data_IF_611419918744
#
_entry.id   IF_611419918744
#
_cell.length_a   1.000
_cell.length_b   1.000
_cell.length_c   1.000
_cell.angle_alpha   90.00
_cell.angle_beta   90.00
_cell.angle_gamma   90.00
#
_symmetry.space_group_name_H-M   'P 1'
#
loop_
_entity.id
_entity.type
_entity.pdbx_description
1 polymer ?
#
# COMPACT_ATOMS: atom_id res chain seq x y z
N UNK A 1 -13.69 -17.91 75.87
CA UNK A 1 -12.64 -17.90 75.00
C UNK A 1 -12.48 -18.53 73.17
N UNK A 2 -13.49 -18.44 72.77
CA UNK A 2 -14.02 -18.05 71.47
C UNK A 2 -13.91 -16.72 69.97
N UNK A 3 -14.46 -15.55 70.79
CA UNK A 3 -14.42 -14.22 69.99
C UNK A 3 -13.15 -13.85 70.23
N UNK A 4 -12.07 -14.16 70.95
CA UNK A 4 -10.45 -13.23 70.62
C UNK A 4 -9.83 -14.13 69.26
N UNK A 5 -10.28 -15.24 69.15
CA UNK A 5 -9.72 -16.31 68.11
C UNK A 5 -9.91 -16.02 66.46
N UNK A 6 -11.05 -15.55 66.84
CA UNK A 6 -11.82 -15.20 65.25
C UNK A 6 -11.48 -13.88 64.50
N UNK A 7 -10.84 -12.77 65.99
CA UNK A 7 -10.16 -11.79 65.50
C UNK A 7 -8.70 -11.65 65.07
N UNK A 8 -8.43 -12.58 65.46
CA UNK A 8 -6.61 -13.20 64.98
C UNK A 8 -6.65 -13.64 63.55
N UNK A 9 -7.80 -14.50 63.42
CA UNK A 9 -7.77 -15.06 61.87
C UNK A 9 -8.27 -13.90 60.72
N UNK A 10 -9.36 -12.87 61.28
CA UNK A 10 -9.27 -11.52 60.01
C UNK A 10 -8.24 -11.05 60.14
N UNK A 11 -7.23 -10.62 61.14
CA UNK A 11 -6.18 -9.77 60.60
C UNK A 11 -5.18 -10.37 59.80
N UNK A 12 -4.54 -11.88 59.83
CA UNK A 12 -4.03 -12.46 58.72
C UNK A 12 -4.12 -12.66 57.17
N UNK A 13 -5.54 -12.43 56.95
CA UNK A 13 -6.20 -12.21 55.79
C UNK A 13 -5.86 -11.01 54.79
N UNK A 14 -5.70 -9.78 55.80
CA UNK A 14 -5.63 -8.52 54.78
C UNK A 14 -4.15 -8.17 54.84
N UNK A 15 -3.42 -9.30 55.18
CA UNK A 15 -1.68 -9.42 54.97
C UNK A 15 -0.91 -9.80 53.26
N UNK A 16 -2.18 -10.70 53.12
CA UNK A 16 -1.62 -10.87 51.51
C UNK A 16 -2.59 -10.02 50.48
N UNK A 17 -2.30 -9.27 50.37
CA UNK A 17 -2.67 -8.01 49.11
C UNK A 17 -1.83 -7.27 48.55
N UNK A 18 -0.71 -7.54 48.28
CA UNK A 18 0.16 -7.05 47.20
C UNK A 18 1.26 -8.08 47.09
N UNK A 19 1.05 -8.94 46.62
CA UNK A 19 1.56 -9.40 45.22
C UNK A 19 1.43 -8.61 43.93
N UNK A 20 2.68 -8.03 43.82
CA UNK A 20 3.10 -6.56 42.74
C UNK A 20 2.42 -8.02 41.35
N UNK A 21 1.11 -7.59 40.59
CA UNK A 21 1.22 -8.05 39.32
C UNK A 21 2.32 -7.85 38.63
N UNK A 22 3.20 -8.42 38.19
CA UNK A 22 3.98 -7.83 36.89
C UNK A 22 3.23 -6.98 35.78
N UNK A 23 3.72 -5.52 36.67
CA UNK A 23 3.39 -4.62 35.75
C UNK A 23 3.90 -4.99 34.29
N UNK A 24 2.76 -5.61 33.79
CA UNK A 24 4.13 -5.96 32.29
C UNK A 24 4.18 -4.78 31.52
N UNK A 25 5.35 -4.17 31.50
CA UNK A 25 5.94 -3.00 30.70
C UNK A 25 6.21 -3.40 29.78
N UNK A 26 4.69 -3.74 28.86
CA UNK A 26 4.62 -3.90 27.40
C UNK A 26 4.86 -2.47 27.36
N UNK A 27 5.37 -1.23 27.70
CA UNK A 27 5.94 0.11 26.96
C UNK A 27 6.85 -0.37 25.94
N UNK A 28 6.06 -0.62 24.37
CA UNK A 28 6.75 -0.54 23.48
C UNK A 28 6.06 -2.26 22.92
N UNK A 29 4.54 -2.05 22.30
CA UNK A 29 4.45 -3.00 21.42
C UNK A 29 5.36 -2.69 19.98
N UNK A 30 6.33 -3.27 19.45
CA UNK A 30 6.82 -3.14 18.66
C UNK A 30 5.73 -4.00 17.92
N UNK A 31 4.71 -3.19 17.57
CA UNK A 31 3.89 -3.82 16.37
C UNK A 31 5.01 -3.48 14.92
N UNK A 32 5.37 -4.81 14.41
CA UNK A 32 6.23 -5.20 13.46
C UNK A 32 4.74 -4.95 12.09
N UNK A 33 4.97 -3.69 11.74
CA UNK A 33 3.95 -3.35 10.88
C UNK A 33 4.38 -3.79 9.33
N UNK A 34 3.98 -5.20 9.18
CA UNK A 34 4.35 -5.99 7.75
C UNK A 34 4.38 -5.11 6.41
N UNK A 35 3.64 -3.46 6.99
CA UNK A 35 3.88 -2.69 5.59
C UNK A 35 5.11 -2.39 4.77
N UNK A 36 5.23 -2.27 4.02
CA UNK A 36 6.31 -1.80 3.00
C UNK A 36 6.42 -0.31 3.38
N UNK A 37 7.43 0.02 4.57
CA UNK A 37 8.32 0.60 4.65
C UNK A 37 9.78 1.38 4.49
N UNK A 38 10.02 2.06 4.89
CA UNK A 38 11.27 3.22 5.01
C UNK A 38 11.94 3.83 6.28
N UNK A 39 12.18 3.79 6.89
CA UNK A 39 12.86 5.00 7.85
C UNK A 39 14.41 5.78 7.17
N UNK A 40 13.83 6.80 6.71
CA UNK A 40 15.22 8.03 6.82
C UNK A 40 15.36 9.30 7.11
N UNK A 41 15.90 9.87 7.78
CA UNK A 41 16.06 11.07 8.36
C UNK A 41 15.02 11.59 9.10
N UNK A 42 14.75 10.70 10.11
CA UNK A 42 13.64 10.99 10.74
C UNK A 42 12.27 10.93 10.67
N UNK A 43 12.28 10.66 9.04
CA UNK A 43 10.80 10.51 8.17
C UNK A 43 10.43 8.94 8.11
N UNK A 44 9.23 9.01 7.96
CA UNK A 44 8.67 7.59 7.42
C UNK A 44 7.98 7.13 6.31
N UNK A 45 8.69 6.60 5.28
CA UNK A 45 7.91 6.06 3.72
C UNK A 45 7.29 4.92 3.88
N UNK A 46 6.17 4.91 3.04
CA UNK A 46 5.44 3.94 2.79
C UNK A 46 5.49 3.46 1.36
N UNK A 47 5.55 2.62 0.69
CA UNK A 47 5.23 2.21 -0.58
C UNK A 47 3.59 2.22 -1.28
N UNK A 48 3.90 2.94 -2.39
CA UNK A 48 2.57 3.38 -2.57
C UNK A 48 2.10 2.53 -3.76
N UNK A 49 1.23 1.26 -3.84
CA UNK A 49 1.12 0.38 -4.85
C UNK A 49 0.05 1.18 -6.28
N UNK A 50 -0.88 2.35 -6.41
CA UNK A 50 -1.37 3.16 -6.40
C UNK A 50 -0.63 4.13 -7.49
N UNK A 51 0.80 4.11 -7.68
CA UNK A 51 1.47 5.42 -7.75
C UNK A 51 2.45 4.81 -9.12
N UNK A 52 2.71 4.84 -10.17
CA UNK A 52 3.71 4.36 -10.95
C UNK A 52 4.24 5.64 -11.81
N UNK A 53 5.44 5.71 -11.69
CA UNK A 53 6.69 6.89 -12.28
C UNK A 53 6.39 6.50 -13.78
N UNK A 54 5.67 7.79 -14.16
CA UNK A 54 5.54 7.84 -15.95
C UNK A 54 6.23 7.55 -16.38
N UNK A 55 7.94 8.17 -16.37
CA UNK A 55 8.89 8.18 -17.45
C UNK A 55 10.48 7.69 -16.07
N UNK A 56 10.76 6.58 -15.88
CA UNK A 56 12.15 6.29 -15.30
C UNK A 56 13.05 7.43 -15.21
N UNK A 57 13.51 7.91 -15.99
CA UNK A 57 14.13 9.14 -16.08
C UNK A 57 13.56 10.45 -14.92
N UNK A 58 12.62 10.69 -14.51
CA UNK A 58 11.78 11.49 -13.65
C UNK A 58 12.43 10.82 -12.14
N UNK A 59 13.31 9.54 -12.11
CA UNK A 59 13.73 9.15 -10.85
C UNK A 59 15.01 10.07 -10.68
N UNK A 60 15.83 10.71 -10.48
CA UNK A 60 17.06 11.28 -10.64
C UNK A 60 18.57 10.48 -10.28
N UNK A 61 19.47 11.06 -10.63
CA UNK A 61 20.88 9.82 -10.33
C UNK A 61 20.83 10.47 -8.90
N UNK A 62 20.21 11.94 -8.28
CA UNK A 62 20.94 11.88 -6.96
C UNK A 62 19.91 10.95 -5.59
N UNK A 63 21.56 10.50 -5.06
CA UNK A 63 20.84 9.48 -3.80
C UNK A 63 20.74 10.59 -2.84
N UNK A 64 19.32 10.04 -2.19
CA UNK A 64 18.81 11.09 -0.83
C UNK A 64 19.22 9.94 0.30
N UNK A 65 19.46 8.32 0.14
CA UNK A 65 19.46 7.82 1.30
C UNK A 65 20.28 6.26 0.43
N UNK A 66 20.23 6.00 1.92
CA UNK A 66 20.66 4.34 1.19
C UNK A 66 20.11 3.43 2.50
N UNK A 67 19.61 2.23 2.12
CA UNK A 67 19.30 0.88 2.87
C UNK A 67 20.30 0.36 3.81
N UNK A 68 20.18 0.69 5.48
CA UNK A 68 21.71 0.25 6.13
C UNK A 68 21.23 -1.21 7.43
N UNK A 69 19.56 -1.92 6.52
CA UNK A 69 19.13 -2.68 7.39
C UNK A 69 17.69 -3.35 6.98
N UNK A 70 17.72 -3.93 6.83
CA UNK A 70 16.38 -5.23 6.21
C UNK A 70 15.66 -5.78 7.37
N UNK A 71 14.99 -5.29 7.71
CA UNK A 71 14.12 -5.87 9.35
C UNK A 71 13.21 -7.15 8.93
N UNK A 72 12.47 -7.53 7.38
CA UNK A 72 11.81 -9.05 7.17
C UNK A 72 13.10 -9.82 7.60
N UNK A 73 12.66 -11.08 7.90
CA UNK A 73 13.25 -12.28 7.95
C UNK A 73 14.33 -12.23 8.72
N UNK A 74 14.67 -11.10 9.57
CA UNK A 74 15.92 -11.03 10.35
C UNK A 74 15.34 -11.07 11.98
N UNK A 75 14.50 -9.71 11.96
CA UNK A 75 13.80 -9.29 13.39
C UNK A 75 12.63 -10.40 13.61
N UNK A 76 13.00 -10.88 14.78
CA UNK A 76 12.14 -12.09 15.78
C UNK A 76 11.48 -11.39 17.13
N UNK A 77 12.40 -9.86 17.26
CA UNK A 77 12.01 -9.37 18.68
C UNK A 77 10.63 -8.48 18.10
N UNK A 78 9.42 -8.46 18.60
CA UNK A 78 8.40 -8.25 18.85
C UNK A 78 8.43 -6.74 19.61
N UNK A 79 9.49 -6.18 19.97
CA UNK A 79 9.58 -5.08 20.63
C UNK A 79 10.72 -4.24 20.14
N UNK A 80 11.38 -4.50 19.21
CA UNK A 80 12.09 -3.70 17.78
C UNK A 80 11.63 -2.56 17.80
N UNK A 81 12.38 -1.34 17.74
CA UNK A 81 12.49 -0.05 17.41
C UNK A 81 12.80 0.06 15.91
N UNK A 82 11.87 0.74 14.63
CA UNK A 82 12.55 1.00 13.50
C UNK A 82 13.21 2.16 13.88
N UNK A 83 14.29 2.56 12.84
CA UNK A 83 15.63 3.49 13.01
C UNK A 83 15.77 3.93 11.55
N UNK A 84 16.39 5.04 11.43
CA UNK A 84 17.35 5.75 10.39
C UNK A 84 17.83 4.36 9.53
N UNK A 85 17.56 4.07 8.05
CA UNK A 85 18.04 2.85 7.49
C UNK A 85 17.56 2.15 7.63
N UNK A 86 16.41 1.55 8.15
CA UNK A 86 15.73 0.53 8.22
C UNK A 86 14.87 0.85 6.55
N UNK A 87 14.72 -0.82 5.85
CA UNK A 87 13.50 -0.91 5.24
C UNK A 87 12.74 -2.06 5.63
N UNK A 88 11.50 -2.22 5.42
CA UNK A 88 10.84 -3.51 5.58
C UNK A 88 11.48 -4.94 5.11
N UNK A 89 10.79 -4.48 3.60
CA UNK A 89 11.85 -5.65 2.32
C UNK A 89 13.07 -5.45 1.52
N UNK A 90 13.17 -3.66 1.10
CA UNK A 90 13.76 -3.57 0.51
C UNK A 90 15.86 -4.18 1.11
N UNK A 91 16.81 -4.55 0.25
CA UNK A 91 17.79 -5.37 0.64
C UNK A 91 19.14 -4.25 1.04
N UNK A 92 20.10 -4.51 1.83
CA UNK A 92 20.89 -3.44 2.61
C UNK A 92 21.63 -3.17 0.90
N UNK A 93 22.23 -1.84 0.84
CA UNK A 93 22.86 -1.14 0.44
C UNK A 93 22.44 -0.90 -0.88
N UNK A 94 20.68 -0.81 -1.00
CA UNK A 94 19.47 -0.33 -1.55
C UNK A 94 19.35 1.26 -1.68
N UNK A 95 19.67 1.88 -3.20
CA UNK A 95 20.04 3.42 -2.85
C UNK A 95 18.38 3.86 -2.84
N UNK A 96 18.59 5.01 -2.39
CA UNK A 96 17.23 5.86 -2.68
C UNK A 96 17.11 6.94 -3.36
N UNK A 97 16.46 7.39 -4.20
CA UNK A 97 16.51 8.61 -5.17
C UNK A 97 15.75 9.24 -5.16
N UNK A 98 16.04 10.70 -5.29
CA UNK A 98 14.97 11.84 -5.59
C UNK A 98 14.24 11.81 -7.18
N UNK A 99 13.18 12.16 -6.73
CA UNK A 99 11.85 11.94 -7.37
C UNK A 99 11.57 13.80 -8.30
N UNK A 100 11.60 13.76 -9.19
CA UNK A 100 11.45 15.32 -9.72
C UNK A 100 9.77 15.43 -9.66
N UNK A 101 9.84 17.09 -9.08
CA UNK A 101 8.29 17.39 -8.87
C UNK A 101 7.99 16.94 -7.00
N UNK A 102 8.84 16.45 -6.99
CA UNK A 102 8.60 15.87 -5.17
C UNK A 102 10.05 16.50 -4.60
N UNK A 103 9.57 16.98 -2.87
CA UNK A 103 10.79 17.06 -1.87
C UNK A 103 10.75 15.57 -1.69
N UNK A 104 11.96 15.55 -0.61
CA UNK A 104 12.78 14.45 -0.41
C UNK A 104 11.92 14.01 0.70
N UNK A 105 11.08 14.81 1.73
CA UNK A 105 10.21 14.30 2.54
C UNK A 105 8.69 14.89 2.16
N UNK A 106 8.40 14.24 1.35
CA UNK A 106 7.28 14.08 0.09
C UNK A 106 7.32 12.80 -0.36
N UNK A 107 8.23 12.42 -1.43
CA UNK A 107 8.49 10.83 -1.93
C UNK A 107 9.79 10.50 -2.00
N UNK A 108 10.26 9.59 -2.32
CA UNK A 108 11.59 8.64 -2.60
C UNK A 108 11.35 7.62 -3.36
N UNK A 109 12.09 7.13 -4.21
CA UNK A 109 12.19 6.42 -5.17
C UNK A 109 13.35 4.95 -5.10
N UNK A 110 13.26 3.57 -5.24
CA UNK A 110 14.20 2.67 -5.69
C UNK A 110 13.60 1.87 -6.36
N UNK A 111 14.81 1.25 -6.74
CA UNK A 111 14.92 1.18 -8.11
C UNK A 111 13.97 -0.24 -8.10
N UNK A 112 13.43 -1.12 -8.83
CA UNK A 112 12.60 -2.70 -8.91
C UNK A 112 11.84 -2.42 -10.42
N UNK A 113 12.92 -3.68 -10.90
CA UNK A 113 12.30 -3.59 -12.38
C UNK A 113 11.07 -4.71 -12.49
N UNK A 114 10.75 -4.98 -11.23
CA UNK A 114 9.42 -5.66 -11.48
C UNK A 114 8.34 -4.86 -11.36
N UNK A 115 8.25 -3.67 -11.45
CA UNK A 115 7.35 -2.43 -11.28
C UNK A 115 7.42 -1.60 -12.43
N UNK A 116 5.84 -1.31 -12.68
CA UNK A 116 5.57 -1.09 -14.11
C UNK A 116 6.65 0.83 -13.88
N UNK A 117 7.40 0.99 -14.67
CA UNK A 117 8.36 2.45 -14.62
C UNK A 117 9.45 2.16 -13.98
N UNK A 118 9.69 0.66 -13.71
CA UNK A 118 11.01 0.24 -13.37
C UNK A 118 11.60 0.72 -11.66
N UNK A 119 10.59 1.34 -10.90
CA UNK A 119 10.78 1.92 -9.55
C UNK A 119 9.80 1.71 -8.36
N UNK A 120 9.73 1.15 -7.64
CA UNK A 120 9.36 1.29 -6.05
C UNK A 120 8.80 2.73 -5.40
N UNK A 121 8.03 3.53 -5.52
CA UNK A 121 7.71 4.76 -4.59
C UNK A 121 7.48 4.89 -3.92
N UNK A 122 7.84 5.80 -2.87
CA UNK A 122 7.59 5.90 -1.32
C UNK A 122 7.33 6.88 -0.79
N UNK A 123 6.07 7.32 0.00
CA UNK A 123 5.40 8.59 -0.17
C UNK A 123 5.91 8.64 1.71
N UNK A 124 6.26 9.78 1.81
CA UNK A 124 6.40 10.07 3.55
C UNK A 124 5.05 10.45 4.04
N UNK A 125 4.65 9.76 5.58
CA UNK A 125 3.39 9.71 6.41
C UNK A 125 2.77 10.57 6.57
N UNK A 126 3.32 11.59 6.33
CA UNK A 126 2.72 13.00 6.86
C UNK A 126 2.25 13.72 5.21
N UNK A 127 2.99 13.15 4.48
CA UNK A 127 2.28 13.67 2.82
C UNK A 127 1.53 12.61 2.51
N UNK A 128 1.37 11.75 2.71
CA UNK A 128 0.45 10.35 2.20
C UNK A 128 -1.35 10.89 1.95
N UNK A 129 -1.85 11.21 3.17
CA UNK A 129 -3.13 11.85 2.99
C UNK A 129 -3.26 13.05 1.98
N UNK A 130 -2.42 13.57 1.35
CA UNK A 130 -2.54 14.66 0.50
C UNK A 130 -2.64 14.14 -0.77
N UNK A 131 -2.01 12.93 -1.13
CA UNK A 131 -2.14 12.33 -2.71
C UNK A 131 -3.67 11.54 -2.66
N UNK A 132 -4.18 11.58 -3.85
CA UNK A 132 -5.29 11.03 -4.40
C UNK A 132 -5.01 9.20 -5.18
N UNK A 133 -5.48 8.78 -4.00
CA UNK A 133 -5.08 7.11 -4.01
C UNK A 133 -6.28 6.66 -4.48
N UNK A 134 -7.63 7.21 -4.88
CA UNK A 134 -9.34 6.45 -4.92
C UNK A 134 -9.29 7.35 -6.61
N UNK A 135 -9.82 5.94 -7.35
CA UNK A 135 -10.25 6.14 -8.72
C UNK A 135 -10.96 6.90 -8.97
N UNK A 136 -11.65 7.61 -7.72
CA UNK A 136 -12.62 8.74 -7.72
C UNK A 136 -11.80 10.04 -8.32
N UNK A 137 -10.73 10.27 -7.45
CA UNK A 137 -9.96 11.39 -6.95
C UNK A 137 -9.08 11.72 -8.24
N UNK A 138 -9.02 10.23 -9.59
CA UNK A 138 -8.20 11.08 -10.81
C UNK A 138 -9.17 12.12 -11.46
N UNK A 139 -8.30 13.12 -12.12
CA UNK A 139 -8.48 13.93 -12.62
C UNK A 139 -8.93 13.39 -14.39
N UNK A 140 -10.79 12.95 -14.64
CA UNK A 140 -10.29 12.51 -15.96
C UNK A 140 -10.54 13.20 -17.20
N UNK A 141 -10.59 14.34 -17.06
CA UNK A 141 -10.61 15.48 -17.94
C UNK A 141 -9.28 15.61 -18.62
N UNK A 142 -8.11 15.51 -17.41
CA UNK A 142 -6.12 15.30 -17.57
C UNK A 142 -5.87 13.82 -18.44
N UNK A 143 -6.90 12.76 -18.33
CA UNK A 143 -6.66 11.86 -18.53
C UNK A 143 -5.86 11.40 -19.89
N UNK A 144 -4.30 11.36 -20.82
CA UNK A 144 -4.02 11.50 -21.88
C UNK A 144 -4.10 10.07 -22.72
N UNK A 145 -4.00 9.28 -21.52
CA UNK A 145 -4.18 7.68 -22.40
C UNK A 145 -3.99 6.58 -20.87
N UNK A 146 -4.98 5.58 -21.44
CA UNK A 146 -4.41 4.37 -20.69
C UNK A 146 -3.90 3.14 -20.61
N UNK A 147 -2.75 2.88 -20.16
CA UNK A 147 -2.32 1.86 -20.49
C UNK A 147 -2.36 0.61 -19.14
N UNK A 148 -2.86 -1.08 -20.06
CA UNK A 148 -3.62 -1.83 -19.94
C UNK A 148 -2.29 -3.07 -19.80
N UNK A 149 -2.09 -3.56 -18.28
CA UNK A 149 -1.31 -4.60 -18.08
C UNK A 149 -1.53 -5.87 -17.68
N UNK A 150 -0.74 -6.90 -17.42
CA UNK A 150 -1.72 -7.97 -17.11
C UNK A 150 -0.53 -7.93 -15.85
N UNK A 151 -1.22 -8.73 -14.19
CA UNK A 151 -1.07 -8.23 -13.31
C UNK A 151 0.32 -8.38 -13.11
N UNK A 152 1.30 -9.13 -13.69
CA UNK A 152 2.57 -9.91 -13.09
C UNK A 152 3.69 -9.10 -14.47
N UNK A 153 3.03 -8.35 -15.16
CA UNK A 153 3.73 -7.91 -16.41
C UNK A 153 4.00 -6.47 -16.39
N UNK A 154 5.28 -6.18 -16.60
CA UNK A 154 5.46 -4.53 -16.61
C UNK A 154 5.43 -3.52 -18.02
N UNK A 155 5.23 -4.39 -18.77
CA UNK A 155 5.24 -3.65 -20.13
C UNK A 155 3.55 -3.80 -20.80
N UNK A 156 2.71 -2.67 -20.99
CA UNK A 156 1.55 -2.88 -21.62
C UNK A 156 1.12 -3.83 -22.59
N UNK A 157 0.08 -4.34 -22.36
CA UNK A 157 -0.69 -5.09 -23.91
C UNK A 157 -1.43 -4.17 -24.74
N UNK A 158 -2.07 -3.02 -24.49
CA UNK A 158 -2.87 -2.58 -24.77
C UNK A 158 -2.99 -0.62 -24.58
N UNK A 159 -2.82 0.24 -25.19
CA UNK A 159 -2.52 1.12 -24.96
C UNK A 159 -4.12 1.71 -25.41
N UNK A 160 -5.03 2.56 -24.49
CA UNK A 160 -5.88 3.00 -24.78
C UNK A 160 -5.76 4.67 -24.75
N UNK A 161 -6.38 4.86 -26.36
CA UNK A 161 -6.33 6.90 -26.28
C UNK A 161 -7.56 6.99 -26.98
N UNK A 162 -8.27 8.57 -27.29
CA UNK A 162 -8.89 8.83 -28.18
C UNK A 162 -10.19 7.87 -27.55
N UNK A 163 -11.04 7.62 -28.14
CA UNK A 163 -12.58 7.26 -28.29
C UNK A 163 -13.08 6.30 -27.31
N UNK A 164 -11.48 5.35 -27.63
CA UNK A 164 -11.25 3.97 -26.56
C UNK A 164 -10.98 4.51 -25.47
N UNK A 165 -10.27 5.16 -24.76
CA UNK A 165 -10.28 6.07 -23.46
C UNK A 165 -11.40 6.48 -23.16
N UNK A 166 -11.95 7.59 -23.85
CA UNK A 166 -13.14 8.06 -23.11
C UNK A 166 -14.08 7.00 -22.76
N UNK A 167 -14.44 6.08 -23.63
CA UNK A 167 -15.51 5.04 -23.65
C UNK A 167 -14.98 4.10 -22.21
N UNK A 168 -13.70 3.75 -22.30
CA UNK A 168 -13.50 2.89 -21.06
C UNK A 168 -13.43 3.92 -19.68
N UNK A 169 -13.51 4.70 -19.57
CA UNK A 169 -13.63 6.11 -18.33
C UNK A 169 -15.45 5.70 -18.10
N UNK A 170 -15.87 6.01 -19.35
CA UNK A 170 -17.45 6.06 -19.21
C UNK A 170 -17.82 4.37 -18.99
N UNK A 171 -17.11 3.04 -19.17
CA UNK A 171 -17.96 2.12 -18.39
C UNK A 171 -17.37 2.26 -17.28
N UNK A 172 -16.52 2.17 -16.71
CA UNK A 172 -15.62 2.54 -15.14
C UNK A 172 -16.63 3.07 -14.53
N UNK A 173 -17.04 4.36 -14.81
CA UNK A 173 -17.82 5.54 -13.95
C UNK A 173 -19.34 4.74 -14.23
N UNK A 174 -19.85 4.14 -14.81
CA UNK A 174 -21.10 3.56 -14.90
C UNK A 174 -21.88 2.55 -14.00
N UNK A 175 -20.52 1.65 -13.45
CA UNK A 175 -20.41 0.89 -11.98
C UNK A 175 -21.17 1.19 -10.70
N UNK A 176 -21.35 0.31 -10.42
CA UNK A 176 -22.04 0.31 -9.08
C UNK A 176 -21.52 0.06 -7.86
N UNK A 177 -21.05 0.82 -6.85
CA UNK A 177 -20.46 0.54 -5.68
C UNK A 177 -21.44 -0.62 -4.95
N UNK A 178 -20.42 -1.61 -4.68
CA UNK A 178 -20.42 -2.92 -4.17
C UNK A 178 -20.08 -3.81 -3.00
N UNK A 179 -20.01 -3.12 -1.93
CA UNK A 179 -18.71 -3.31 -1.13
C UNK A 179 -18.84 -5.04 -0.54
N UNK A 180 -20.30 -4.95 -0.66
CA UNK A 180 -19.99 -6.54 0.16
C UNK A 180 -20.04 -7.84 -0.79
N UNK A 181 -19.39 -7.15 -2.66
CA UNK A 181 -18.97 -7.87 -3.35
C UNK A 181 -18.20 -9.12 -3.32
N UNK A 182 -18.58 -10.23 -3.69
CA UNK A 182 -17.84 -11.63 -3.58
C UNK A 182 -17.55 -11.94 -4.79
N UNK A 183 -16.27 -12.21 -5.18
CA UNK A 183 -15.54 -12.61 -6.69
C UNK A 183 -15.72 -14.09 -6.90
N UNK A 184 -16.88 -14.39 -7.96
CA UNK A 184 -17.21 -15.50 -8.41
C UNK A 184 -15.48 -16.81 -8.89
N UNK A 185 -14.77 -17.85 -7.87
CA UNK A 185 -14.08 -18.56 -7.77
C UNK A 185 -14.51 -20.17 -8.62
N UNK A 186 -15.76 -20.23 -8.94
CA UNK A 186 -16.08 -21.27 -9.16
C UNK A 186 -15.81 -22.80 -10.39
N UNK A 187 -15.48 -21.54 -11.81
CA UNK A 187 -14.70 -22.39 -12.76
C UNK A 187 -13.41 -21.84 -13.03
N UNK A 188 -13.11 -20.95 -12.68
CA UNK A 188 -11.93 -20.53 -12.99
C UNK A 188 -11.05 -19.11 -11.85
N UNK A 189 -9.96 -19.01 -11.68
CA UNK A 189 -9.92 -17.84 -10.76
C UNK A 189 -9.90 -16.30 -11.34
N UNK A 190 -10.46 -15.20 -10.79
CA UNK A 190 -10.04 -14.10 -11.82
C UNK A 190 -9.33 -13.70 -11.93
N UNK A 191 -9.26 -13.42 -13.45
CA UNK A 191 -8.06 -12.76 -14.01
C UNK A 191 -8.43 -10.98 -13.89
N UNK A 192 -6.88 -10.99 -13.14
CA UNK A 192 -6.29 -9.31 -12.64
C UNK A 192 -5.62 -8.68 -13.68
N UNK A 193 -6.05 -7.42 -13.69
CA UNK A 193 -5.40 -6.31 -14.51
C UNK A 193 -4.61 -5.12 -14.05
N UNK A 194 -3.61 -4.57 -14.12
CA UNK A 194 -3.28 -3.24 -13.97
C UNK A 194 -3.66 -2.33 -14.83
N UNK A 195 -4.76 -0.88 -14.45
CA UNK A 195 -5.05 -0.20 -15.34
C UNK A 195 -4.51 0.97 -15.00
N UNK A 196 -2.98 1.68 -15.89
CA UNK A 196 -2.71 3.21 -15.39
C UNK A 196 -2.98 4.27 -16.00
N UNK A 197 -3.15 5.68 -15.50
CA UNK A 197 -4.10 6.35 -15.64
C UNK A 197 -2.78 7.47 -16.22
N UNK A 198 -2.67 7.98 -17.48
CA UNK A 198 -1.31 8.96 -17.42
C UNK A 198 -2.00 10.26 -17.44
N UNK A 199 -1.47 10.75 -16.60
CA UNK A 199 -2.20 12.75 -17.03
C UNK A 199 -1.48 14.03 -17.12
N UNK A 200 -0.19 13.65 -17.44
CA UNK A 200 1.04 14.44 -17.67
C UNK A 200 1.71 14.42 -16.42
N UNK A 201 1.32 14.39 -15.48
CA UNK A 201 1.90 14.82 -13.95
C UNK A 201 3.14 13.68 -13.96
N UNK A 202 4.32 13.59 -13.07
CA UNK A 202 5.40 12.73 -12.82
C UNK A 202 4.85 11.59 -12.75
N UNK A 203 3.82 11.37 -11.81
CA UNK A 203 3.19 10.03 -11.23
C UNK A 203 1.88 9.90 -12.37
N UNK A 204 1.91 8.78 -12.92
CA UNK A 204 1.15 8.21 -12.89
C UNK A 204 -0.36 7.29 -11.61
N UNK A 205 -1.80 7.03 -11.91
CA UNK A 205 -2.60 6.71 -11.05
C UNK A 205 -2.55 5.35 -11.51
N UNK A 206 -2.27 3.92 -10.98
CA UNK A 206 -2.39 2.77 -10.93
C UNK A 206 -3.18 1.95 -10.14
N UNK A 207 -4.52 1.30 -10.84
CA UNK A 207 -5.50 0.15 -10.15
C UNK A 207 -4.99 -1.02 -10.80
N UNK A 208 -6.04 -1.55 -9.73
CA UNK A 208 -6.42 -3.11 -10.00
C UNK A 208 -7.81 -3.39 -10.60
N UNK A 209 -7.91 -3.66 -12.05
CA UNK A 209 -9.33 -4.49 -12.58
C UNK A 209 -9.33 -5.88 -12.14
N UNK A 210 -10.26 -6.35 -12.50
CA UNK A 210 -10.55 -8.34 -12.44
C UNK A 210 -11.39 -8.26 -13.15
N UNK A 211 -11.75 -9.21 -13.94
CA UNK A 211 -12.34 -10.44 -14.55
C UNK A 211 -12.94 -11.50 -14.02
N UNK A 212 -13.82 -12.32 -12.91
CA UNK A 212 -14.34 -13.28 -12.22
C UNK A 212 -14.83 -14.13 -13.48
N UNK A 213 -15.46 -13.88 -14.63
CA UNK A 213 -16.42 -14.11 -15.65
C UNK A 213 -17.23 -13.99 -15.43
N UNK A 214 -17.93 -13.47 -14.19
CA UNK A 214 -19.33 -13.07 -14.41
C UNK A 214 -19.36 -11.71 -14.55
N UNK A 215 -18.91 -10.80 -13.47
CA UNK A 215 -18.50 -9.36 -13.35
C UNK A 215 -17.34 -9.21 -13.40
N UNK A 216 -17.07 -7.78 -14.37
CA UNK A 216 -15.48 -7.11 -13.77
C UNK A 216 -15.83 -6.10 -12.84
N UNK A 217 -15.04 -5.95 -11.82
CA UNK A 217 -14.71 -5.11 -10.62
C UNK A 217 -12.95 -4.54 -10.60
N UNK A 218 -13.64 -3.42 -9.83
CA UNK A 218 -12.01 -3.72 -8.90
C UNK A 218 -12.48 -2.74 -7.46
N UNK A 219 -11.10 -3.49 -6.81
CA UNK A 219 -10.90 -2.78 -4.87
C UNK A 219 -8.98 -2.33 -4.96
N UNK A 220 -8.89 -2.03 -3.86
CA UNK A 220 -10.34 -2.19 -2.49
C UNK A 220 -10.82 -1.15 -1.84
N UNK A 221 -10.75 -0.20 -2.77
CA UNK A 221 -10.99 1.53 -1.45
C UNK A 221 -12.17 1.33 -1.71
N UNK A 222 -13.26 1.10 -3.19
CA UNK A 222 -14.40 0.96 -3.33
C UNK A 222 -14.53 0.02 -4.21
N UNK A 223 -15.26 -0.95 -3.62
CA UNK A 223 -15.33 -2.19 -4.47
C UNK A 223 -16.55 -2.10 -5.63
N UNK A 224 -16.55 -2.00 -6.81
CA UNK A 224 -17.37 -1.46 -7.97
C UNK A 224 -17.44 -2.18 -8.78
N UNK A 225 -18.46 -2.71 -9.19
CA UNK A 225 -19.03 -3.70 -10.16
C UNK A 225 -19.29 -2.65 -11.40
N UNK A 226 -18.73 -2.93 -12.52
CA UNK A 226 -18.29 -2.04 -13.75
C UNK A 226 -18.77 -2.50 -14.75
N UNK A 227 -19.38 -1.65 -15.85
CA UNK A 227 -20.40 -2.35 -16.82
C UNK A 227 -19.81 -3.45 -17.85
N UNK A 228 -20.66 -5.11 -18.24
CA UNK A 228 -19.31 -5.48 -18.54
C UNK A 228 -19.26 -5.64 -20.33
N UNK A 229 -19.93 -4.33 -21.22
CA UNK A 229 -19.07 -3.94 -22.19
C UNK A 229 -17.67 -3.55 -22.12
N UNK A 230 -16.91 -3.04 -20.43
CA UNK A 230 -15.55 -3.05 -20.54
C UNK A 230 -14.79 -4.31 -21.14
N UNK A 231 -15.30 -5.31 -21.09
CA UNK A 231 -14.56 -6.74 -21.27
C UNK A 231 -14.05 -6.62 -23.28
N UNK A 232 -14.36 -5.78 -23.32
CA UNK A 232 -14.40 -5.36 -25.33
C UNK A 232 -12.91 -4.60 -25.07
N UNK A 233 -12.55 -4.12 -24.17
CA UNK A 233 -11.69 -2.88 -23.94
C UNK A 233 -10.49 -3.77 -23.13
N UNK A 234 -10.74 -4.77 -22.56
CA UNK A 234 -9.49 -5.14 -21.59
C UNK A 234 -9.32 -6.28 -21.80
N UNK A 235 -9.74 -7.35 -22.43
CA UNK A 235 -9.12 -8.26 -23.06
C UNK A 235 -8.19 -7.83 -23.90
N UNK A 236 -6.72 -8.56 -23.96
CA UNK A 236 -5.91 -8.23 -25.43
C UNK A 236 -6.13 -8.70 -26.54
#
# INVERSE_FOLDING_TARGET
MKIKMLSALIALIALCGCSRMPTNPIKGNAVIDWVDFIKLNGNSYYASWEMVIQNPNLVTHEVVGEVKFKVADVVTNPGYITKDGDAAFLEIGTKLYRVEGYEVNEMIAAKDETRIGGYRLFLEDGFAPKVRRSYKDVPKDKVEKIELYQLEETTPYKTLAGGDKERFIQLLDSGKDTPNYTPQNRERDPTYYHMVFYTGEPIANAFTIADDGTNVFFSPWDTRIVDPQIRMLLQP
#
